data_IF_530271444530
#
_entry.id   IF_530271444530
#
_cell.length_a   1.000
_cell.length_b   1.000
_cell.length_c   1.000
_cell.angle_alpha   90.00
_cell.angle_beta   90.00
_cell.angle_gamma   90.00
#
_symmetry.space_group_name_H-M   'P 1'
#
loop_
_entity.id
_entity.type
_entity.pdbx_description
1 polymer ?
#
# COMPACT_ATOMS: atom_id res chain seq x y z
N UNK A 1 -1.34 -15.75 -1.38
CA UNK A 1 -0.49 -15.08 -0.33
C UNK A 1 -1.54 -14.41 0.79
N UNK A 2 -0.78 -13.99 2.17
CA UNK A 2 -1.22 -13.61 3.39
C UNK A 2 -1.16 -12.38 3.12
N UNK A 3 -1.61 -11.36 3.80
CA UNK A 3 -1.24 -9.92 3.98
C UNK A 3 0.29 -9.38 4.71
N UNK A 4 0.60 -10.02 5.53
CA UNK A 4 1.80 -10.34 5.99
C UNK A 4 3.32 -10.39 5.25
N UNK A 5 2.93 -11.27 4.15
CA UNK A 5 3.29 -11.16 2.89
C UNK A 5 3.75 -9.77 2.32
N UNK A 6 2.94 -9.45 2.27
CA UNK A 6 3.24 -8.08 1.65
C UNK A 6 3.10 -6.97 2.19
N UNK A 7 3.33 -6.81 3.53
CA UNK A 7 3.70 -5.75 4.17
C UNK A 7 5.00 -6.13 4.35
N UNK A 8 6.05 -7.26 4.36
CA UNK A 8 7.22 -7.54 4.00
C UNK A 8 8.36 -7.26 3.31
N UNK A 9 7.47 -7.25 1.96
CA UNK A 9 7.75 -6.84 0.88
C UNK A 9 7.59 -5.35 0.17
N UNK A 10 6.49 -4.73 1.30
CA UNK A 10 6.38 -3.28 1.11
C UNK A 10 7.76 -2.55 2.02
N UNK A 11 7.92 -3.32 3.10
CA UNK A 11 9.23 -3.14 3.71
C UNK A 11 10.24 -3.17 3.00
N UNK A 12 10.84 -4.06 2.33
CA UNK A 12 12.02 -4.57 1.96
C UNK A 12 12.13 -3.44 0.68
N UNK A 13 10.89 -2.86 -0.31
CA UNK A 13 11.08 -2.11 -1.14
C UNK A 13 11.61 -0.71 -0.74
N UNK A 14 10.61 -0.09 0.15
CA UNK A 14 10.79 1.20 0.65
C UNK A 14 11.88 1.26 1.77
N UNK A 15 12.56 0.36 2.36
CA UNK A 15 13.59 0.17 2.94
C UNK A 15 13.79 0.97 4.02
N UNK A 16 14.65 2.18 4.33
CA UNK A 16 14.55 3.40 5.22
C UNK A 16 13.35 3.90 5.48
N UNK A 17 12.60 4.12 4.03
CA UNK A 17 11.84 5.06 4.34
C UNK A 17 10.50 4.65 4.66
N UNK A 18 10.71 4.85 6.20
CA UNK A 18 9.63 5.09 7.33
C UNK A 18 8.12 5.88 7.26
N UNK A 19 8.27 7.23 6.35
CA UNK A 19 7.05 7.75 5.94
C UNK A 19 6.26 7.18 5.01
N UNK A 20 6.64 6.54 3.82
CA UNK A 20 6.29 5.79 3.05
C UNK A 20 5.26 4.28 3.68
N UNK A 21 6.14 3.37 4.30
CA UNK A 21 6.10 2.28 5.37
C UNK A 21 4.37 2.88 6.18
N UNK A 22 4.40 3.64 7.14
CA UNK A 22 3.70 4.36 7.40
C UNK A 22 2.22 4.88 7.24
N UNK A 23 2.67 5.84 6.19
CA UNK A 23 1.65 6.30 4.97
C UNK A 23 1.12 4.99 4.51
N UNK A 24 1.27 3.62 4.22
CA UNK A 24 0.60 2.98 3.23
C UNK A 24 -0.03 1.79 4.33
N UNK A 25 0.30 1.54 5.69
CA UNK A 25 -0.11 1.04 6.90
C UNK A 25 -1.30 2.01 7.43
N UNK A 26 -0.92 2.82 7.41
CA UNK A 26 -2.64 4.12 8.26
C UNK A 26 -3.60 3.86 6.84
N UNK A 27 -3.37 3.78 5.73
CA UNK A 27 -4.04 4.10 4.63
C UNK A 27 -5.31 2.19 4.43
N UNK A 28 -3.89 1.49 4.42
CA UNK A 28 -4.36 -0.17 4.70
C UNK A 28 -5.79 -0.44 5.78
N UNK A 29 -5.75 0.40 7.56
CA UNK A 29 -6.26 0.47 8.42
C UNK A 29 -7.59 1.34 8.19
N UNK A 30 -7.60 2.58 7.42
CA UNK A 30 -8.50 3.30 6.91
C UNK A 30 -9.57 1.60 6.08
N UNK A 31 -8.65 1.57 4.93
CA UNK A 31 -9.56 1.01 4.09
C UNK A 31 -10.61 -0.34 4.44
N UNK A 32 -9.94 -1.29 5.70
CA UNK A 32 -10.07 -2.50 6.57
C UNK A 32 -11.78 -1.75 7.40
N UNK A 33 -11.43 -0.81 8.31
CA UNK A 33 -12.53 0.01 8.92
C UNK A 33 -13.86 -0.13 7.82
N UNK A 34 -13.22 0.62 6.64
CA UNK A 34 -14.31 1.41 5.66
C UNK A 34 -15.03 -0.29 5.01
N UNK A 35 -14.08 -1.16 4.27
CA UNK A 35 -14.93 -2.24 4.62
C UNK A 35 -15.59 -3.24 5.28
N UNK A 36 -15.50 -3.06 6.12
CA UNK A 36 -16.31 -3.69 7.33
C UNK A 36 -17.25 -2.32 7.55
N UNK A 37 -17.51 -1.17 7.85
CA UNK A 37 -18.33 -0.41 7.85
C UNK A 37 -19.57 -1.00 6.86
N UNK A 38 -19.23 -1.34 5.45
CA UNK A 38 -19.82 -1.39 4.44
C UNK A 38 -19.99 -3.00 3.76
N UNK A 39 -19.77 -3.40 4.68
CA UNK A 39 -20.04 -4.80 4.44
C UNK A 39 -19.89 -5.38 3.43
N UNK A 40 -18.07 -5.35 3.24
CA UNK A 40 -17.73 -5.55 1.41
C UNK A 40 -17.49 -7.00 1.58
N UNK A 41 -17.55 -7.82 0.58
CA UNK A 41 -17.76 -9.07 0.00
C UNK A 41 -16.40 -9.58 0.34
N UNK A 42 -15.87 -10.88 1.07
CA UNK A 42 -14.75 -11.68 1.14
C UNK A 42 -13.29 -11.19 -0.22
N UNK A 43 -14.04 -11.77 -1.26
CA UNK A 43 -13.53 -11.96 -2.49
C UNK A 43 -12.78 -10.53 -2.82
N UNK A 44 -13.78 -9.15 -2.51
CA UNK A 44 -13.14 -7.94 -2.97
C UNK A 44 -12.38 -7.04 -1.92
N UNK A 45 -12.58 -7.94 -0.30
CA UNK A 45 -11.69 -7.18 0.64
C UNK A 45 -9.79 -8.11 0.59
N UNK A 46 -9.99 -8.85 -0.46
CA UNK A 46 -8.72 -9.06 -0.60
C UNK A 46 -7.97 -7.94 -1.40
N UNK A 47 -8.76 -7.78 -2.85
CA UNK A 47 -8.03 -6.70 -3.70
C UNK A 47 -7.63 -5.57 -3.07
N UNK A 48 -9.03 -5.11 -2.17
CA UNK A 48 -9.04 -3.51 -1.68
C UNK A 48 -7.44 -3.50 -0.90
N UNK A 49 -7.35 -4.72 0.25
CA UNK A 49 -6.60 -4.72 1.41
C UNK A 49 -5.11 -4.93 0.00
N UNK A 50 -5.03 -5.56 -1.04
CA UNK A 50 -3.56 -5.53 -1.80
C UNK A 50 -3.30 -4.01 -2.04
N UNK A 51 -4.76 -3.23 -2.62
CA UNK A 51 -4.38 -2.51 -3.46
C UNK A 51 -3.92 -0.98 -2.49
N UNK A 52 -4.53 -1.10 -1.26
CA UNK A 52 -4.33 0.29 -0.21
C UNK A 52 -3.12 -0.24 0.33
N UNK A 53 -2.22 -1.29 -0.06
CA UNK A 53 -0.79 -1.45 0.52
C UNK A 53 0.14 -1.34 -0.45
N UNK A 54 -0.16 -0.92 -1.74
CA UNK A 54 0.73 -0.91 -3.05
C UNK A 54 0.43 0.45 -3.70
N UNK A 55 -0.79 1.02 -3.50
CA UNK A 55 -1.21 2.49 -4.68
C UNK A 55 0.30 3.21 -4.68
N UNK A 56 1.15 3.44 -3.49
CA UNK A 56 2.04 4.35 -3.61
C UNK A 56 3.38 3.47 -4.38
N UNK A 57 3.94 2.31 -4.27
CA UNK A 57 4.82 1.57 -4.61
C UNK A 57 5.74 2.20 -5.36
N UNK A 58 5.14 2.49 -6.87
CA UNK A 58 5.30 2.73 -8.28
C UNK A 58 6.64 4.40 -7.66
N UNK A 59 5.94 4.90 -6.63
CA UNK A 59 7.25 6.43 -6.64
C UNK A 59 8.54 5.70 -6.49
N UNK A 60 8.97 4.67 -5.87
CA UNK A 60 10.88 4.74 -5.69
C UNK A 60 10.82 4.24 -7.63
N UNK A 61 10.53 3.64 -8.09
CA UNK A 61 10.64 3.71 -9.31
C UNK A 61 11.11 5.20 -10.59
N UNK A 62 9.55 5.76 -10.02
CA UNK A 62 9.40 7.28 -10.50
C UNK A 62 10.45 7.94 -9.95
N UNK A 63 11.07 8.04 -8.92
CA UNK A 63 12.09 8.52 -8.11
C UNK A 63 13.56 8.43 -8.88
N UNK A 64 13.85 7.18 -9.26
CA UNK A 64 14.80 6.74 -9.93
C UNK A 64 15.14 7.22 -11.53
N UNK A 65 13.75 6.82 -12.35
CA UNK A 65 13.90 7.00 -13.25
C UNK A 65 13.26 8.83 -13.72
N UNK A 66 13.22 9.33 -13.08
CA UNK A 66 12.45 10.97 -13.44
C UNK A 66 13.21 11.92 -12.27
N UNK A 67 13.60 11.69 -11.13
CA UNK A 67 14.27 12.20 -10.03
C UNK A 67 12.86 13.52 -9.40
N UNK A 68 11.87 12.67 -9.82
CA UNK A 68 10.24 13.34 -9.00
C UNK A 68 9.60 11.84 -9.26
N UNK A 69 8.77 12.48 -7.95
CA UNK A 69 7.27 11.47 -7.64
C UNK A 69 6.09 11.86 -8.40
N UNK A 70 6.03 13.20 -8.81
CA UNK A 70 5.03 13.64 -9.30
C UNK A 70 4.80 13.79 -10.47
N UNK A 71 3.42 13.56 -10.79
CA UNK A 71 3.02 13.41 -12.47
C UNK A 71 3.11 14.71 -12.96
N UNK A 72 4.04 15.18 -14.02
CA UNK A 72 4.52 15.94 -14.88
C UNK A 72 4.38 15.38 -15.72
#
# INVERSE_FOLDING_TARGET
MCKDTYIAELHAHFGPDKRRINHALKVLRFAEMIMEGEKVADELRTIVTIAALLHDVGIKTAEEKYKSSAGR
#
